data_IF_272881189484
#
_entry.id   IF_272881189484
#
_cell.length_a   1.000
_cell.length_b   1.000
_cell.length_c   1.000
_cell.angle_alpha   90.00
_cell.angle_beta   90.00
_cell.angle_gamma   90.00
#
_symmetry.space_group_name_H-M   'P 1'
#
loop_
_entity.id
_entity.type
_entity.pdbx_description
1 polymer ?
#
# COMPACT_ATOMS: atom_id res chain seq x y z
N UNK A 1 -10.80 13.25 -17.39
CA UNK A 1 -10.13 12.76 -16.94
C UNK A 1 -10.04 11.30 -15.81
N UNK A 2 -9.26 10.38 -15.86
CA UNK A 2 -9.02 9.57 -14.99
C UNK A 2 -7.74 8.90 -15.06
N UNK A 3 -7.04 9.75 -14.90
CA UNK A 3 -4.85 9.20 -15.38
C UNK A 3 -4.99 9.76 -13.90
N UNK A 4 -4.23 8.85 -13.06
CA UNK A 4 -3.44 8.96 -11.65
C UNK A 4 -4.75 9.10 -10.70
N UNK A 5 -5.27 8.15 -10.65
CA UNK A 5 -6.89 8.51 -10.25
C UNK A 5 -7.53 9.75 -9.54
N UNK A 6 -7.49 10.76 -10.81
CA UNK A 6 -7.53 11.97 -10.89
C UNK A 6 -9.23 11.77 -11.90
N UNK A 7 -10.18 11.89 -11.16
CA UNK A 7 -11.35 11.67 -11.94
C UNK A 7 -11.97 12.98 -12.33
N UNK A 8 -12.66 13.69 -13.30
CA UNK A 8 -13.70 14.84 -13.18
C UNK A 8 -15.08 14.55 -13.05
N UNK A 9 -15.21 13.69 -12.06
CA UNK A 9 -16.39 13.73 -11.32
C UNK A 9 -16.55 14.90 -9.70
N UNK A 10 -17.62 15.32 -9.67
CA UNK A 10 -17.54 15.63 -8.44
C UNK A 10 -17.76 14.93 -7.23
N UNK A 11 -16.90 15.86 -5.99
CA UNK A 11 -16.73 14.82 -5.16
C UNK A 11 -18.07 14.56 -4.07
N UNK A 12 -18.53 13.67 -3.43
CA UNK A 12 -19.71 13.47 -2.73
C UNK A 12 -19.75 15.08 -1.57
N UNK A 13 -21.19 15.28 -1.75
CA UNK A 13 -21.34 16.42 -1.32
C UNK A 13 -21.28 17.09 -0.14
N UNK A 14 -21.24 16.10 0.73
CA UNK A 14 -20.75 16.49 2.13
C UNK A 14 -19.20 16.53 2.43
N UNK A 15 -18.58 15.81 1.33
CA UNK A 15 -16.86 16.38 1.51
C UNK A 15 -16.34 17.98 1.46
N UNK A 16 -17.10 18.68 0.24
CA UNK A 16 -16.69 19.72 0.17
C UNK A 16 -17.51 20.78 1.67
N UNK A 17 -18.51 20.41 1.75
CA UNK A 17 -19.34 20.85 3.06
C UNK A 17 -18.69 21.18 4.33
N UNK A 18 -18.02 19.75 4.53
CA UNK A 18 -17.34 19.54 5.96
C UNK A 18 -16.13 20.30 5.24
N UNK A 19 -15.17 20.66 4.41
CA UNK A 19 -14.06 21.90 4.09
C UNK A 19 -14.47 22.68 4.33
N UNK A 20 -15.55 23.41 4.26
CA UNK A 20 -16.01 24.80 4.04
C UNK A 20 -16.47 24.78 5.40
N UNK A 21 -16.99 23.65 6.51
CA UNK A 21 -17.40 24.22 8.20
C UNK A 21 -15.42 24.69 8.67
N UNK A 22 -14.51 23.76 8.15
CA UNK A 22 -13.19 23.70 8.88
C UNK A 22 -12.79 25.02 8.65
N UNK A 23 -12.77 25.61 6.97
CA UNK A 23 -12.12 26.54 7.35
C UNK A 23 -13.13 28.24 7.36
N UNK A 24 -14.29 27.97 7.84
CA UNK A 24 -14.56 29.39 8.42
C UNK A 24 -13.84 29.88 9.54
N UNK A 25 -13.75 28.99 10.47
CA UNK A 25 -12.88 29.53 11.61
C UNK A 25 -11.46 29.58 11.14
N UNK A 26 -10.99 30.90 10.97
CA UNK A 26 -9.73 31.28 10.44
C UNK A 26 -8.54 31.13 11.43
N UNK A 27 -8.25 30.13 12.50
CA UNK A 27 -7.54 29.51 13.32
C UNK A 27 -6.91 27.66 12.46
N UNK A 28 -5.57 28.58 12.17
CA UNK A 28 -5.30 27.31 11.48
C UNK A 28 -3.68 26.86 12.06
N UNK A 29 -4.05 26.37 13.23
CA UNK A 29 -2.96 25.99 14.39
C UNK A 29 -2.68 24.59 14.21
N UNK A 30 -2.18 24.30 14.81
CA UNK A 30 -1.33 22.54 15.12
C UNK A 30 -2.57 22.25 15.33
N UNK A 31 -2.75 20.55 14.87
CA UNK A 31 -3.73 19.19 15.10
C UNK A 31 -3.46 18.13 15.86
N UNK A 32 -4.32 17.51 16.22
CA UNK A 32 -4.22 15.98 16.29
C UNK A 32 -5.40 15.17 15.82
N UNK A 33 -5.36 14.56 15.33
CA UNK A 33 -6.50 13.34 14.64
C UNK A 33 -7.66 13.19 15.74
N UNK A 34 -8.56 13.48 15.71
CA UNK A 34 -9.72 13.47 16.55
C UNK A 34 -10.20 12.15 16.66
N UNK A 35 -10.67 11.49 17.87
CA UNK A 35 -11.38 10.02 18.40
C UNK A 35 -12.25 9.74 17.34
N UNK A 36 -13.42 10.70 16.35
CA UNK A 36 -13.76 10.88 15.28
C UNK A 36 -13.33 10.22 14.17
N UNK A 37 -11.48 10.64 13.31
CA UNK A 37 -11.45 10.05 12.96
C UNK A 37 -10.62 8.77 13.08
N UNK A 38 -10.23 8.53 14.26
CA UNK A 38 -10.12 6.69 14.30
C UNK A 38 -11.15 5.53 14.45
N UNK A 39 -12.29 6.42 14.86
CA UNK A 39 -13.37 5.62 14.87
C UNK A 39 -14.42 5.50 13.59
N UNK A 40 -14.18 6.55 12.65
CA UNK A 40 -14.04 5.87 11.22
C UNK A 40 -13.92 5.11 10.54
N UNK A 41 -12.22 4.77 10.71
CA UNK A 41 -11.12 4.45 9.99
C UNK A 41 -11.53 2.68 10.56
N UNK A 42 -11.85 2.67 11.80
CA UNK A 42 -12.00 1.10 12.22
C UNK A 42 -13.21 0.39 11.97
N UNK A 43 -14.46 1.58 11.80
CA UNK A 43 -15.73 1.13 11.59
C UNK A 43 -15.86 0.39 10.07
N UNK A 44 -14.84 1.56 9.19
CA UNK A 44 -14.88 0.89 7.72
C UNK A 44 -14.10 -0.16 7.61
N UNK A 45 -13.36 -0.64 8.42
CA UNK A 45 -12.24 -1.60 8.24
C UNK A 45 -13.22 -2.94 8.69
N UNK A 46 -13.88 -2.56 9.65
CA UNK A 46 -15.06 -3.91 10.36
C UNK A 46 -16.00 -3.60 9.50
N UNK A 47 -16.93 -2.77 8.82
CA UNK A 47 -18.14 -3.36 8.38
C UNK A 47 -17.62 -3.47 6.40
N UNK A 48 -16.31 -3.04 6.29
CA UNK A 48 -16.47 -3.74 4.67
C UNK A 48 -15.26 -4.46 4.39
N UNK A 49 -14.49 -4.45 5.26
CA UNK A 49 -13.45 -5.48 5.26
C UNK A 49 -13.49 -7.15 6.08
N UNK A 50 -14.17 -6.02 7.18
CA UNK A 50 -14.31 -7.70 8.48
C UNK A 50 -13.29 -7.92 9.32
N UNK A 51 -12.41 -6.86 9.17
CA UNK A 51 -10.97 -6.40 10.16
C UNK A 51 -12.10 -6.22 11.95
N UNK A 52 -11.34 -7.15 12.50
CA UNK A 52 -11.99 -6.81 13.81
C UNK A 52 -10.71 -6.46 15.21
N UNK A 53 -10.86 -5.80 15.51
CA UNK A 53 -9.75 -5.39 17.26
C UNK A 53 -8.69 -4.34 16.38
N UNK A 54 -9.23 -3.44 15.73
CA UNK A 54 -8.81 -2.17 15.36
C UNK A 54 -8.82 -1.06 16.23
N UNK A 55 -7.68 -0.81 17.10
CA UNK A 55 -8.32 0.73 17.89
C UNK A 55 -7.31 1.66 17.17
N UNK A 56 -7.24 3.01 17.87
CA UNK A 56 -6.41 4.12 17.67
C UNK A 56 -4.91 3.86 17.58
N UNK A 57 -4.33 3.02 18.32
CA UNK A 57 -3.21 2.70 18.65
C UNK A 57 -2.83 1.49 17.49
N UNK A 58 -3.62 1.01 16.67
CA UNK A 58 -3.25 0.80 15.17
C UNK A 58 -3.04 1.49 14.06
N UNK A 59 -3.31 2.45 14.53
CA UNK A 59 -3.53 3.77 13.09
C UNK A 59 -2.65 4.74 13.43
N UNK A 60 -1.72 4.98 12.44
CA UNK A 60 -0.72 6.17 12.04
C UNK A 60 -1.31 7.14 11.20
N UNK A 61 -1.43 8.86 11.37
CA UNK A 61 -1.51 9.38 10.40
C UNK A 61 -0.35 10.32 9.77
N UNK A 62 -0.55 9.90 8.57
CA UNK A 62 0.34 9.66 7.51
C UNK A 62 -0.02 10.79 6.31
N UNK A 63 0.40 12.03 5.91
CA UNK A 63 1.05 12.85 4.48
C UNK A 63 0.56 11.94 3.24
N UNK A 64 -0.69 10.89 3.27
CA UNK A 64 -0.43 10.29 1.89
C UNK A 64 0.01 8.98 2.12
N UNK A 65 -0.69 7.72 1.36
CA UNK A 65 0.18 6.62 1.47
C UNK A 65 1.37 5.96 1.08
N UNK A 66 2.33 7.19 -0.06
CA UNK A 66 3.88 6.99 0.09
C UNK A 66 4.55 7.52 1.29
N UNK A 67 4.02 8.41 2.01
CA UNK A 67 4.22 8.76 2.85
C UNK A 67 4.42 8.11 3.82
N UNK A 68 3.63 6.99 4.00
CA UNK A 68 3.39 6.39 5.33
C UNK A 68 4.32 4.92 4.90
N UNK A 69 4.47 4.67 3.60
CA UNK A 69 5.04 3.29 3.32
C UNK A 69 7.26 3.93 3.09
N UNK A 70 7.01 5.05 3.11
CA UNK A 70 8.75 5.75 3.78
C UNK A 70 9.14 5.95 5.25
N UNK A 71 7.58 6.21 5.64
CA UNK A 71 7.99 6.16 7.23
C UNK A 71 8.16 4.79 7.80
N UNK A 72 7.68 3.69 7.42
CA UNK A 72 7.65 2.28 7.63
C UNK A 72 9.49 1.98 7.65
N UNK A 73 9.48 2.52 5.93
CA UNK A 73 10.88 1.69 5.79
C UNK A 73 12.32 2.65 6.65
N UNK A 74 11.53 4.03 6.92
CA UNK A 74 12.86 4.63 7.75
C UNK A 74 12.65 4.34 9.34
N UNK A 75 11.95 3.89 9.51
CA UNK A 75 11.61 2.88 11.51
C UNK A 75 12.77 1.71 11.12
N UNK A 76 12.32 0.44 9.97
CA UNK A 76 13.18 -0.56 10.05
C UNK A 76 14.37 -0.43 9.21
N UNK A 77 14.53 0.28 8.49
CA UNK A 77 15.40 0.05 7.05
C UNK A 77 16.45 1.56 7.01
N UNK A 78 17.89 1.06 6.65
CA UNK A 78 18.67 2.12 6.95
C UNK A 78 18.71 2.56 5.19
N UNK A 79 19.11 3.99 5.00
CA UNK A 79 19.75 4.55 3.44
C UNK A 79 20.57 3.19 3.04
N UNK A 80 20.43 3.41 1.68
CA UNK A 80 21.01 2.46 0.81
C UNK A 80 20.80 1.23 1.01
N UNK A 81 19.72 0.68 1.76
CA UNK A 81 19.27 -0.84 1.79
C UNK A 81 18.30 -0.89 0.51
N UNK A 82 18.34 -2.47 0.33
CA UNK A 82 17.98 -2.92 -0.85
C UNK A 82 15.99 -3.01 -0.60
N UNK A 83 15.38 -2.30 -1.37
CA UNK A 83 13.75 -2.43 -1.53
C UNK A 83 13.30 -3.60 -2.37
N UNK A 84 12.65 -4.49 -2.33
CA UNK A 84 12.17 -5.51 -3.12
C UNK A 84 10.75 -5.23 -3.91
N UNK A 85 10.59 -4.38 -4.74
CA UNK A 85 9.17 -4.36 -5.71
C UNK A 85 8.85 -5.55 -6.68
N UNK A 86 7.89 -5.87 -6.92
CA UNK A 86 7.18 -6.67 -8.44
C UNK A 86 7.16 -5.41 -9.51
N UNK A 87 7.90 -5.91 -10.63
CA UNK A 87 7.67 -5.01 -12.21
C UNK A 87 6.90 -5.58 -13.11
N UNK A 88 6.08 -5.06 -13.68
CA UNK A 88 5.53 -3.18 -13.68
C UNK A 88 5.17 -2.88 -12.38
N UNK A 89 5.79 -1.77 -11.96
CA UNK A 89 5.14 -1.30 -10.59
C UNK A 89 4.64 0.54 -10.70
N UNK A 90 3.84 0.89 -9.54
CA UNK A 90 3.94 1.69 -9.63
C UNK A 90 4.81 2.95 -9.27
N UNK A 91 5.15 3.93 -10.25
CA UNK A 91 6.08 5.27 -10.04
C UNK A 91 6.26 5.92 -9.31
N UNK A 92 5.45 5.78 -8.28
CA UNK A 92 5.35 6.67 -6.79
C UNK A 92 6.26 5.85 -6.18
N UNK A 93 6.65 4.67 -6.17
CA UNK A 93 7.28 3.81 -5.05
C UNK A 93 8.72 4.06 -5.75
N UNK A 94 8.94 3.49 -7.07
CA UNK A 94 10.42 3.87 -7.31
C UNK A 94 11.27 4.94 -7.31
N UNK A 95 10.12 6.12 -7.54
CA UNK A 95 10.47 7.75 -7.17
C UNK A 95 10.43 7.91 -5.51
N UNK A 96 10.23 7.60 -5.05
CA UNK A 96 9.82 7.78 -3.38
C UNK A 96 11.50 7.03 -2.92
N UNK A 97 11.22 5.88 -3.09
CA UNK A 97 12.55 5.09 -2.84
C UNK A 97 13.93 5.21 -3.38
N UNK A 98 14.04 5.93 -4.39
CA UNK A 98 15.72 6.44 -4.78
C UNK A 98 15.52 8.25 -4.53
N UNK A 99 14.30 8.88 -3.94
CA UNK A 99 14.91 10.24 -3.54
C UNK A 99 15.48 9.42 -2.06
N UNK A 100 14.52 8.66 -1.05
CA UNK A 100 14.86 8.64 -0.35
C UNK A 100 16.06 7.91 0.00
N UNK A 101 16.82 7.40 -0.72
CA UNK A 101 18.36 6.89 -0.84
C UNK A 101 17.87 5.37 -0.78
N UNK A 102 17.28 4.67 -0.64
CA UNK A 102 16.92 3.18 -0.64
C UNK A 102 17.38 2.46 -1.95
N UNK A 103 17.59 1.56 -2.54
CA UNK A 103 17.96 0.91 -3.56
C UNK A 103 17.07 -0.17 -4.41
N UNK A 104 16.83 0.05 -5.66
CA UNK A 104 15.66 -0.68 -5.78
C UNK A 104 15.86 -2.35 -6.20
N UNK A 105 15.33 -3.17 -6.03
CA UNK A 105 15.85 -4.44 -6.68
C UNK A 105 14.43 -4.86 -7.09
N UNK A 106 14.17 -5.31 -8.84
CA UNK A 106 12.84 -5.44 -8.79
C UNK A 106 12.81 -6.99 -9.01
N UNK A 107 11.59 -8.17 -9.02
CA UNK A 107 11.02 -8.82 -9.48
C UNK A 107 9.88 -8.81 -10.16
N UNK A 108 10.59 -9.06 -11.45
CA UNK A 108 9.80 -8.98 -12.77
C UNK A 108 7.89 -10.27 -12.60
N UNK A 109 7.04 -9.64 -12.29
CA UNK A 109 6.02 -10.20 -12.98
C UNK A 109 5.90 -10.97 -13.88
N UNK A 110 5.74 -12.21 -14.38
CA UNK A 110 5.07 -12.89 -15.43
C UNK A 110 3.68 -13.18 -16.06
N UNK A 111 3.39 -13.31 -17.04
CA UNK A 111 2.15 -13.89 -17.11
C UNK A 111 1.77 -15.48 -17.25
N UNK A 112 1.01 -15.95 -17.40
CA UNK A 112 0.71 -17.36 -17.04
C UNK A 112 -0.08 -17.15 -18.98
N UNK A 113 -0.32 -18.90 -19.39
CA UNK A 113 -1.13 -19.19 -20.59
C UNK A 113 -2.18 -18.20 -20.84
N UNK A 114 -3.17 -17.97 -19.99
CA UNK A 114 -3.95 -17.13 -19.92
C UNK A 114 -3.95 -15.42 -19.92
N UNK A 115 -2.54 -14.92 -19.84
CA UNK A 115 -2.44 -13.59 -20.24
C UNK A 115 -2.48 -12.73 -18.88
N UNK A 116 -2.93 -13.81 -17.58
CA UNK A 116 -2.75 -13.16 -15.92
C UNK A 116 -1.45 -13.07 -15.32
N UNK A 117 -1.39 -11.89 -15.21
CA UNK A 117 0.28 -11.42 -14.43
C UNK A 117 0.26 -12.75 -13.00
N UNK A 118 1.20 -12.59 -12.78
CA UNK A 118 1.76 -13.78 -11.66
C UNK A 118 3.47 -12.75 -10.79
N UNK A 119 3.39 -13.61 -10.19
CA UNK A 119 4.63 -13.18 -9.02
C UNK A 119 5.44 -14.37 -9.69
N UNK A 120 6.45 -14.03 -10.09
CA UNK A 120 8.11 -14.96 -10.02
C UNK A 120 7.82 -15.53 -8.58
N UNK A 121 7.67 -16.69 -8.08
CA UNK A 121 8.53 -16.70 -6.62
C UNK A 121 9.46 -17.36 -7.04
N UNK A 122 10.26 -17.78 -7.61
CA UNK A 122 10.93 -18.08 -7.78
C UNK A 122 12.44 -17.51 -8.57
N UNK A 123 12.05 -15.88 -9.34
CA UNK A 123 12.84 -15.20 -9.21
C UNK A 123 13.38 -14.54 -7.66
N UNK A 124 11.80 -14.03 -7.04
CA UNK A 124 11.67 -13.62 -5.91
C UNK A 124 12.38 -13.99 -4.43
N UNK A 125 12.32 -15.74 -4.55
CA UNK A 125 13.04 -15.95 -3.85
C UNK A 125 14.79 -16.01 -3.54
N UNK A 126 15.18 -16.21 -5.02
CA UNK A 126 16.48 -16.25 -5.63
C UNK A 126 16.94 -15.11 -5.47
N UNK A 127 16.65 -14.21 -5.24
CA UNK A 127 16.87 -12.40 -5.04
C UNK A 127 16.93 -12.31 -3.44
N UNK A 128 16.11 -13.08 -2.77
CA UNK A 128 16.08 -12.81 -1.12
C UNK A 128 17.17 -13.70 -0.65
N UNK A 129 17.53 -14.80 -1.28
CA UNK A 129 18.33 -15.76 -0.75
C UNK A 129 19.54 -15.41 -1.23
N UNK A 130 19.87 -14.30 -2.19
CA UNK A 130 21.26 -13.60 -2.25
C UNK A 130 21.61 -12.74 -0.76
N UNK A 131 20.79 -12.39 -0.11
CA UNK A 131 20.87 -11.80 0.97
C UNK A 131 21.05 -10.03 0.27
N UNK A 132 20.57 -9.17 1.35
CA UNK A 132 20.95 -8.02 1.84
C UNK A 132 19.69 -6.95 0.88
N UNK A 133 18.52 -7.66 1.28
CA UNK A 133 17.28 -6.88 0.76
C UNK A 133 16.24 -6.87 1.84
N UNK A 134 16.17 -6.02 2.69
CA UNK A 134 15.39 -5.43 3.97
C UNK A 134 14.21 -5.48 3.94
N UNK A 135 13.79 -5.04 2.82
CA UNK A 135 11.81 -4.96 2.71
C UNK A 135 11.83 -5.17 1.59
N UNK A 136 10.40 -5.90 1.69
CA UNK A 136 9.71 -5.62 0.16
C UNK A 136 8.20 -5.13 0.17
N UNK A 137 7.63 -4.33 -0.87
CA UNK A 137 6.78 -3.58 -1.35
C UNK A 137 6.18 -4.63 -1.66
N UNK A 138 4.40 -5.19 -1.00
CA UNK A 138 3.52 -5.35 -1.65
C UNK A 138 2.27 -4.16 -2.04
N UNK A 139 2.18 -4.40 -3.12
CA UNK A 139 0.78 -3.54 -3.88
C UNK A 139 -0.18 -4.52 -4.22
N UNK A 140 -1.12 -4.14 -3.45
CA UNK A 140 -2.59 -5.14 -3.82
C UNK A 140 -3.82 -3.82 -3.32
N UNK A 141 -4.60 -4.23 -4.69
CA UNK A 141 -4.99 -4.53 -5.68
C UNK A 141 -3.25 -3.93 -6.66
N UNK A 142 -2.93 -4.67 -7.60
CA UNK A 142 -1.11 -4.34 -7.73
C UNK A 142 -1.35 -3.24 -8.90
N UNK A 143 -1.20 -2.34 -8.95
CA UNK A 143 -1.06 -1.01 -10.01
C UNK A 143 0.62 -1.25 -10.97
N UNK A 144 0.61 -1.22 -12.00
CA UNK A 144 -0.77 -1.38 -13.33
C UNK A 144 -1.49 -2.33 -13.83
N UNK A 145 -0.70 -3.44 -12.77
CA UNK A 145 -1.70 -4.53 -13.89
C UNK A 145 -3.17 -5.20 -13.29
N UNK A 146 -3.58 -4.37 -12.47
CA UNK A 146 -4.92 -4.27 -12.03
C UNK A 146 -5.37 -6.03 -11.26
N UNK A 147 -3.80 -6.63 -10.59
CA UNK A 147 -4.16 -7.71 -10.02
C UNK A 147 -5.12 -7.72 -8.38
N UNK A 148 -5.83 -7.98 -8.22
CA UNK A 148 -6.33 -8.91 -6.99
C UNK A 148 -5.21 -10.02 -6.56
N UNK A 149 -4.61 -9.99 -5.60
CA UNK A 149 -3.74 -11.37 -5.32
C UNK A 149 -4.72 -12.06 -4.50
N UNK A 150 -4.12 -13.80 -4.96
CA UNK A 150 -5.21 -14.50 -3.60
C UNK A 150 -4.07 -14.82 -2.95
N UNK A 151 -5.22 -15.00 -1.74
CA UNK A 151 -4.22 -15.81 -0.53
C UNK A 151 -3.78 -16.43 -0.35
N UNK A 152 -3.89 -17.61 -1.77
CA UNK A 152 -2.05 -18.62 -1.89
C UNK A 152 -0.95 -17.77 -1.92
N UNK A 153 -1.26 -16.45 -3.15
CA UNK A 153 -0.32 -15.90 -3.46
C UNK A 153 0.22 -14.94 -2.51
N UNK A 154 -0.37 -14.37 -1.37
CA UNK A 154 -0.04 -13.56 -0.72
C UNK A 154 0.44 -14.92 0.66
N UNK A 155 -0.11 -15.23 0.64
CA UNK A 155 1.16 -16.52 1.84
C UNK A 155 2.19 -17.03 1.05
N UNK A 156 2.75 -16.98 -0.23
CA UNK A 156 3.35 -17.89 -0.65
C UNK A 156 4.70 -16.73 -0.60
N UNK A 157 4.02 -15.40 -1.00
CA UNK A 157 4.95 -14.15 -0.40
C UNK A 157 5.17 -13.91 0.56
N UNK A 158 4.59 -14.38 1.91
CA UNK A 158 5.06 -13.86 3.08
C UNK A 158 5.53 -14.77 4.00
N UNK A 159 5.69 -16.17 3.64
CA UNK A 159 6.31 -17.40 3.74
C UNK A 159 7.77 -17.29 2.87
N UNK A 160 7.99 -16.44 1.90
CA UNK A 160 9.26 -16.50 1.22
C UNK A 160 9.64 -15.29 2.17
N UNK A 161 9.48 -14.04 2.37
CA UNK A 161 9.59 -13.09 3.23
C UNK A 161 9.94 -13.26 4.33
N UNK A 162 9.27 -14.11 5.18
CA UNK A 162 9.28 -14.10 6.47
C UNK A 162 10.87 -15.70 6.23
N UNK A 163 11.08 -16.30 5.68
CA UNK A 163 12.30 -17.05 5.63
C UNK A 163 13.56 -16.60 5.50
N UNK A 164 13.29 -15.40 4.55
CA UNK A 164 14.29 -14.49 4.49
C UNK A 164 14.41 -13.63 5.47
N UNK A 165 13.88 -13.37 6.48
CA UNK A 165 13.60 -11.64 7.45
C UNK A 165 13.45 -10.61 6.75
N UNK A 166 12.79 -10.50 5.71
CA UNK A 166 12.10 -9.48 4.93
C UNK A 166 10.80 -8.84 5.25
N UNK A 167 10.86 -7.49 5.64
CA UNK A 167 9.68 -6.73 6.09
C UNK A 167 8.86 -6.56 4.97
N UNK A 168 8.18 -7.08 4.56
CA UNK A 168 6.53 -6.41 4.17
C UNK A 168 5.79 -5.58 4.59
N UNK A 169 5.74 -4.29 3.79
CA UNK A 169 4.87 -3.20 3.34
C UNK A 169 4.02 -3.38 2.75
N UNK A 170 2.91 -3.62 3.21
CA UNK A 170 1.79 -3.64 1.87
C UNK A 170 0.83 -1.81 2.05
N UNK A 171 1.23 -1.87 0.53
CA UNK A 171 0.34 -0.82 0.21
C UNK A 171 -1.26 -0.95 -0.73
N UNK A 172 -2.44 -1.10 0.22
CA UNK A 172 -3.54 -1.17 -0.18
C UNK A 172 -4.92 -0.43 -1.04
N UNK A 173 -4.15 0.92 -0.92
CA UNK A 173 -4.31 2.10 -1.25
C UNK A 173 -5.84 1.62 -2.21
N UNK A 174 -6.01 0.72 -3.14
CA UNK A 174 -7.23 0.36 -3.81
C UNK A 174 -8.12 -0.59 -3.62
N UNK A 175 -7.87 -1.02 -2.09
CA UNK A 175 -9.00 -2.37 -1.70
C UNK A 175 -10.26 -2.11 -1.93
N UNK A 176 -10.61 -0.73 -1.31
CA UNK A 176 -12.44 -0.80 -1.97
C UNK A 176 -12.60 -0.91 -3.13
N UNK A 177 -11.80 -0.70 -4.36
CA UNK A 177 -12.20 -0.60 -5.74
C UNK A 177 -11.90 -1.44 -6.68
N UNK A 178 -12.28 -3.06 -6.11
CA UNK A 178 -12.74 -4.56 -5.98
C UNK A 178 -13.69 -4.61 -7.20
N UNK A 179 -13.38 -5.18 -8.23
CA UNK A 179 -14.34 -6.12 -9.31
C UNK A 179 -15.29 -6.71 -9.10
N UNK A 180 -16.54 -6.65 -9.42
CA UNK A 180 -17.76 -7.71 -9.04
C UNK A 180 -16.88 -9.39 -9.28
N UNK A 181 -17.15 -10.36 -8.37
CA UNK A 181 -16.87 -11.68 -8.28
C UNK A 181 -15.33 -11.64 -7.70
N UNK A 182 -14.63 -10.58 -7.34
CA UNK A 182 -13.30 -10.36 -7.09
C UNK A 182 -13.64 -10.26 -5.43
N UNK A 183 -12.57 -10.72 -4.04
CA UNK A 183 -12.61 -10.62 -2.74
C UNK A 183 -11.01 -9.70 -2.56
N UNK A 184 -11.10 -8.77 -2.00
CA UNK A 184 -9.52 -8.36 -1.73
C UNK A 184 -9.28 -9.27 -0.28
N UNK A 185 -7.96 -9.65 0.34
CA UNK A 185 -7.15 -10.13 1.24
C UNK A 185 -6.41 -9.05 1.57
N UNK A 186 -6.59 -8.59 3.24
CA UNK A 186 -5.83 -7.76 4.19
C UNK A 186 -4.93 -8.16 4.43
#
# INVERSE_FOLDING_TARGET
>A
PMWVADMSFPAFPAIPEAIIRRVQPPAYGYFSPSQAYYDAISAWQRDRHGVTGLGAEHIGYENGVLGGVITALNVFCSRGDRVLVHSPTYIGFTKSLTNCGYKIVHSPLCQDEDGVWRMDFEDMEAKLARGGIHAAILCSPHNPVGRVWTQEELRRMGDICLKHNVLVVSDEIHFDLIMPGYKHTC
#
